data_IF_530175456630
#
_entry.id   IF_530175456630
#
_cell.length_a   1.000
_cell.length_b   1.000
_cell.length_c   1.000
_cell.angle_alpha   90.00
_cell.angle_beta   90.00
_cell.angle_gamma   90.00
#
_symmetry.space_group_name_H-M   'P 1'
#
loop_
_entity.id
_entity.type
_entity.pdbx_description
1 polymer ?
#
# COMPACT_ATOMS: atom_id res chain seq x y z
N UNK A 1 8.27 -16.18 -40.44
CA UNK A 1 8.65 -15.12 -38.79
C UNK A 1 8.77 -16.22 -37.79
N UNK A 2 8.13 -16.72 -37.50
CA UNK A 2 7.85 -17.15 -35.84
C UNK A 2 7.18 -16.66 -35.29
N UNK A 3 6.30 -15.61 -35.81
CA UNK A 3 4.75 -15.26 -35.26
C UNK A 3 3.90 -16.16 -35.18
N UNK A 4 3.50 -16.37 -33.96
CA UNK A 4 2.05 -17.80 -33.31
C UNK A 4 1.02 -16.25 -33.72
N UNK A 5 0.13 -16.84 -34.37
CA UNK A 5 -1.11 -16.41 -35.19
C UNK A 5 -2.19 -16.45 -34.25
N UNK A 6 -2.51 -15.87 -33.86
CA UNK A 6 -3.69 -15.31 -32.87
C UNK A 6 -5.02 -14.36 -33.39
N UNK A 7 -4.51 -14.33 -34.67
CA UNK A 7 -6.01 -12.95 -35.09
C UNK A 7 -6.33 -13.86 -36.87
N UNK A 8 -7.59 -13.62 -37.11
CA UNK A 8 -7.87 -14.04 -38.55
C UNK A 8 -7.89 -12.38 -39.61
N UNK A 9 -7.78 -12.86 -40.95
CA UNK A 9 -7.90 -11.90 -41.86
C UNK A 9 -8.76 -10.77 -41.48
N UNK A 10 -10.11 -11.40 -41.01
CA UNK A 10 -11.23 -10.89 -41.05
C UNK A 10 -11.21 -9.74 -39.55
N UNK A 11 -10.35 -10.22 -38.91
CA UNK A 11 -10.26 -9.31 -38.01
C UNK A 11 -9.32 -8.08 -38.29
N UNK A 12 -8.67 -8.03 -39.01
CA UNK A 12 -7.68 -7.18 -39.57
C UNK A 12 -8.82 -6.25 -40.26
N UNK A 13 -9.26 -6.62 -41.32
CA UNK A 13 -10.10 -5.85 -42.30
C UNK A 13 -11.48 -5.06 -41.36
N UNK A 14 -11.87 -5.84 -40.08
CA UNK A 14 -12.73 -5.20 -39.41
C UNK A 14 -12.28 -4.28 -38.36
N UNK A 15 -10.84 -4.15 -38.59
CA UNK A 15 -10.25 -2.94 -37.79
C UNK A 15 -10.26 -2.74 -36.44
N UNK A 16 -10.33 -4.19 -35.34
CA UNK A 16 -10.27 -4.23 -34.43
C UNK A 16 -9.12 -4.06 -33.59
N UNK A 17 -9.18 -2.66 -32.70
CA UNK A 17 -7.93 -2.25 -32.10
C UNK A 17 -6.90 -2.99 -31.46
N UNK A 18 -7.78 -3.96 -29.95
CA UNK A 18 -6.78 -4.29 -29.47
C UNK A 18 -5.77 -5.46 -30.01
N UNK A 19 -6.42 -6.56 -30.92
CA UNK A 19 -6.16 -7.45 -31.62
C UNK A 19 -4.90 -6.82 -32.63
N UNK A 20 -5.33 -6.09 -33.56
CA UNK A 20 -4.32 -5.34 -34.15
C UNK A 20 -2.75 -4.99 -33.67
N UNK A 21 -3.64 -4.26 -32.47
CA UNK A 21 -2.16 -3.63 -31.37
C UNK A 21 -1.22 -4.88 -31.10
N UNK A 22 -1.96 -5.90 -30.34
CA UNK A 22 -1.81 -6.90 -30.09
C UNK A 22 -0.60 -7.67 -31.22
N UNK A 23 -1.14 -7.89 -32.40
CA UNK A 23 -0.61 -8.28 -33.93
C UNK A 23 0.58 -7.49 -34.04
N UNK A 24 0.78 -6.21 -34.02
CA UNK A 24 1.63 -5.33 -34.22
C UNK A 24 2.73 -5.70 -33.28
N UNK A 25 2.66 -5.86 -31.84
CA UNK A 25 3.17 -5.85 -30.54
C UNK A 25 4.52 -6.97 -30.83
N UNK A 26 3.25 -8.39 -31.50
CA UNK A 26 4.29 -9.96 -31.77
C UNK A 26 4.55 -9.72 -32.68
N UNK A 27 4.92 -9.01 -33.70
CA UNK A 27 5.65 -8.36 -34.97
C UNK A 27 6.91 -7.99 -34.48
N UNK A 28 6.84 -6.51 -33.73
CA UNK A 28 8.13 -6.10 -33.09
C UNK A 28 8.61 -7.05 -31.93
N UNK A 29 7.87 -7.90 -31.34
CA UNK A 29 8.92 -8.53 -30.18
C UNK A 29 9.78 -9.91 -30.48
N UNK A 30 9.32 -10.09 -32.26
CA UNK A 30 10.14 -10.91 -32.53
C UNK A 30 11.13 -10.45 -33.85
N UNK A 31 10.81 -10.02 -34.27
CA UNK A 31 11.37 -8.62 -35.33
C UNK A 31 10.89 -7.21 -35.41
N UNK A 32 11.88 -6.89 -34.38
CA UNK A 32 11.98 -5.14 -34.51
C UNK A 32 12.95 -4.86 -35.30
N UNK A 33 14.06 -5.29 -36.21
CA UNK A 33 14.30 -4.77 -37.18
C UNK A 33 15.39 -4.18 -36.61
N UNK A 34 15.76 -3.82 -35.57
CA UNK A 34 17.19 -3.00 -34.95
C UNK A 34 18.42 -3.91 -35.37
N UNK A 35 19.10 -3.36 -35.77
CA UNK A 35 20.76 -3.58 -35.93
C UNK A 35 21.22 -3.97 -35.02
N UNK A 36 22.62 -4.85 -34.85
CA UNK A 36 23.12 -5.24 -33.50
C UNK A 36 24.44 -4.71 -32.90
N UNK A 37 24.22 -3.25 -34.34
CA UNK A 37 25.26 -2.51 -33.97
C UNK A 37 25.10 -1.23 -33.26
N UNK A 38 23.63 -1.62 -33.26
CA UNK A 38 22.56 -0.43 -32.04
C UNK A 38 22.90 -0.83 -30.54
N UNK A 39 23.21 -2.01 -30.21
CA UNK A 39 23.36 -2.79 -29.11
C UNK A 39 24.83 -1.97 -28.21
N UNK A 40 25.67 -1.72 -28.94
CA UNK A 40 26.64 -0.43 -28.84
C UNK A 40 26.87 0.72 -29.00
N UNK A 41 25.86 1.05 -28.97
CA UNK A 41 25.26 2.75 -28.78
C UNK A 41 24.87 2.36 -27.05
N UNK A 42 26.60 3.06 -25.88
CA UNK A 42 26.42 3.08 -24.98
C UNK A 42 25.04 3.22 -23.81
N UNK A 43 24.09 2.66 -24.35
CA UNK A 43 23.19 2.53 -23.58
C UNK A 43 23.26 3.01 -21.75
N UNK A 44 23.03 2.37 -21.39
CA UNK A 44 23.37 2.11 -19.80
C UNK A 44 24.53 1.52 -19.38
N UNK A 45 25.49 2.60 -19.28
CA UNK A 45 26.61 2.97 -17.46
C UNK A 45 24.99 3.32 -16.93
N UNK A 46 24.53 2.95 -16.64
CA UNK A 46 23.74 3.18 -15.32
C UNK A 46 24.49 3.07 -14.47
N UNK A 47 24.22 4.41 -13.91
CA UNK A 47 25.34 5.04 -12.87
C UNK A 47 24.21 4.14 -11.67
N UNK A 48 25.28 3.70 -10.67
CA UNK A 48 24.23 2.81 -9.78
C UNK A 48 23.14 3.55 -9.13
N UNK A 49 23.22 4.59 -8.72
CA UNK A 49 22.20 5.82 -8.59
C UNK A 49 21.19 6.21 -9.86
N UNK A 50 20.88 6.16 -10.82
CA UNK A 50 20.54 5.70 -11.70
C UNK A 50 18.93 5.14 -11.70
N UNK A 51 19.73 3.24 -11.24
CA UNK A 51 19.16 2.12 -11.15
C UNK A 51 18.37 2.31 -9.85
N UNK A 52 18.89 3.05 -8.80
CA UNK A 52 18.12 3.44 -7.70
C UNK A 52 16.80 4.25 -8.04
N UNK A 53 17.98 5.46 -8.38
CA UNK A 53 16.20 6.92 -8.69
C UNK A 53 15.48 6.28 -9.96
N UNK A 54 15.07 5.07 -10.98
CA UNK A 54 14.63 4.36 -11.60
C UNK A 54 13.19 3.10 -10.49
N UNK A 55 13.77 2.70 -9.96
CA UNK A 55 13.38 1.79 -8.58
C UNK A 55 12.48 3.00 -7.80
N UNK A 56 13.39 3.33 -7.39
CA UNK A 56 12.08 4.54 -6.45
C UNK A 56 11.16 5.68 -7.54
N UNK A 57 11.28 5.89 -8.53
CA UNK A 57 10.18 6.88 -9.45
C UNK A 57 8.84 5.63 -9.69
N UNK A 58 9.63 4.52 -10.11
CA UNK A 58 8.71 3.04 -10.29
C UNK A 58 7.58 3.03 -8.93
N UNK A 59 8.00 2.93 -7.36
CA UNK A 59 7.70 2.72 -6.76
C UNK A 59 6.80 3.93 -6.31
N UNK A 60 7.17 4.67 -5.96
CA UNK A 60 6.40 5.98 -6.08
C UNK A 60 5.16 6.52 -6.64
N UNK A 61 5.56 6.23 -7.87
CA UNK A 61 4.50 6.21 -8.94
C UNK A 61 3.09 5.57 -9.11
N UNK A 62 3.86 4.16 -8.67
CA UNK A 62 2.36 3.29 -8.39
C UNK A 62 1.61 3.01 -7.18
N UNK A 63 2.71 3.78 -6.18
CA UNK A 63 2.00 4.54 -5.23
C UNK A 63 0.77 5.86 -4.96
N UNK A 64 1.18 6.54 -6.06
CA UNK A 64 0.38 7.81 -6.24
C UNK A 64 -0.72 7.31 -7.03
N UNK A 65 -0.60 6.55 -8.24
CA UNK A 65 -1.49 6.22 -8.83
C UNK A 65 -2.50 4.99 -8.34
N UNK A 66 -2.22 4.32 -7.17
CA UNK A 66 -3.32 3.27 -5.98
C UNK A 66 -3.97 4.41 -5.56
N UNK A 67 -4.08 5.93 -5.10
CA UNK A 67 -4.39 6.83 -4.31
C UNK A 67 -5.86 7.08 -4.98
N UNK A 68 -6.46 6.14 -6.09
CA UNK A 68 -7.77 6.87 -7.23
C UNK A 68 -7.24 8.34 -7.30
N UNK A 69 -6.56 9.11 -7.37
CA UNK A 69 -6.58 10.50 -8.27
C UNK A 69 -6.95 10.45 -9.88
N UNK A 70 -7.92 11.89 -10.11
CA UNK A 70 -8.43 11.73 -11.24
C UNK A 70 -7.56 11.78 -12.23
N UNK A 71 -6.14 12.16 -12.25
CA UNK A 71 -4.97 12.02 -12.86
C UNK A 71 -3.96 10.89 -13.08
N UNK A 72 -4.00 10.54 -14.18
CA UNK A 72 -2.78 8.90 -14.52
C UNK A 72 -1.61 9.35 -14.31
N UNK A 73 -0.58 9.38 -13.51
CA UNK A 73 0.72 9.18 -13.48
C UNK A 73 2.07 8.13 -14.43
N UNK A 74 2.23 8.70 -15.73
CA UNK A 74 3.15 7.95 -16.38
C UNK A 74 4.80 8.39 -15.99
N UNK A 75 5.11 9.09 -15.69
CA UNK A 75 6.62 9.64 -14.89
C UNK A 75 6.72 10.46 -13.80
N UNK A 76 7.22 10.62 -13.26
CA UNK A 76 6.85 11.26 -11.85
C UNK A 76 7.83 12.52 -12.02
N UNK A 77 9.01 12.36 -12.68
CA UNK A 77 9.54 13.73 -13.17
C UNK A 77 9.05 14.70 -13.98
N UNK A 78 8.09 13.89 -14.45
CA UNK A 78 7.20 15.34 -15.95
C UNK A 78 6.02 15.86 -15.39
N UNK A 79 5.61 14.66 -14.75
CA UNK A 79 4.27 14.87 -14.48
C UNK A 79 3.86 15.52 -13.35
N UNK A 80 4.85 15.55 -12.40
CA UNK A 80 4.63 16.80 -11.17
C UNK A 80 5.31 17.77 -11.47
N UNK A 81 5.68 18.31 -12.54
CA UNK A 81 6.64 19.82 -12.42
C UNK A 81 5.39 21.13 -12.59
N UNK A 82 3.89 20.89 -12.31
CA UNK A 82 3.38 21.51 -12.75
C UNK A 82 2.75 21.77 -11.19
N UNK A 83 3.17 21.00 -10.22
CA UNK A 83 2.77 21.03 -8.51
C UNK A 83 0.90 20.42 -8.44
N UNK A 84 0.22 20.52 -9.54
CA UNK A 84 -1.17 19.64 -9.21
C UNK A 84 -0.91 18.66 -8.80
N UNK A 85 -0.77 17.61 -9.18
CA UNK A 85 -0.38 15.91 -8.57
C UNK A 85 -0.04 15.95 -7.15
N UNK A 86 0.74 17.27 -6.97
CA UNK A 86 1.65 16.91 -5.50
C UNK A 86 0.65 17.56 -4.78
N UNK A 87 -0.40 18.49 -4.87
CA UNK A 87 -1.65 19.37 -4.38
C UNK A 87 -2.90 17.66 -4.30
N UNK A 88 -3.13 17.58 -5.60
CA UNK A 88 -3.81 16.00 -5.14
C UNK A 88 -3.50 15.23 -4.05
N UNK A 89 -2.44 14.34 -4.18
CA UNK A 89 -1.81 13.72 -3.27
C UNK A 89 -1.89 14.09 -1.73
N UNK A 90 -1.24 15.31 -1.93
CA UNK A 90 -0.98 16.41 -0.19
C UNK A 90 -2.59 15.97 0.00
N UNK A 91 -3.54 16.63 -0.05
CA UNK A 91 -5.20 16.87 -0.22
C UNK A 91 -5.84 15.44 0.63
N UNK A 92 -5.58 14.38 -0.03
CA UNK A 92 -5.82 12.55 0.15
C UNK A 92 -5.09 12.23 1.20
N UNK A 93 -3.74 12.89 1.43
CA UNK A 93 -3.11 12.34 2.81
C UNK A 93 -3.57 13.18 4.27
N UNK A 94 -3.90 14.30 4.06
CA UNK A 94 -3.88 15.23 4.82
C UNK A 94 -5.38 16.36 4.11
N UNK A 95 -6.63 15.84 4.40
CA UNK A 95 -7.56 16.06 3.85
C UNK A 95 -7.73 17.83 4.50
N UNK A 96 -7.93 18.63 3.42
CA UNK A 96 -8.42 19.92 3.94
C UNK A 96 -7.00 21.11 4.06
N UNK A 97 -6.19 20.45 3.62
CA UNK A 97 -4.53 21.30 3.88
C UNK A 97 -4.69 22.30 2.15
N UNK A 98 -4.79 21.54 1.38
CA UNK A 98 -4.55 22.26 0.25
C UNK A 98 -5.67 23.59 0.26
N UNK A 99 -5.14 24.43 -0.03
CA UNK A 99 -5.64 26.10 -0.66
C UNK A 99 -6.11 25.75 -1.80
N UNK A 100 -7.49 25.46 -2.20
CA UNK A 100 -7.25 25.10 -3.59
C UNK A 100 -8.22 26.04 -4.01
N UNK A 101 -8.08 27.08 -3.62
CA UNK A 101 -8.67 29.20 -4.41
C UNK A 101 -7.63 29.22 -5.08
N UNK A 102 -6.32 29.14 -4.39
CA UNK A 102 -4.96 29.80 -4.82
C UNK A 102 -4.38 28.58 -5.56
N UNK A 103 -4.90 27.28 -6.38
CA UNK A 103 -4.45 26.46 -6.73
C UNK A 103 -4.63 26.59 -8.35
N UNK A 104 -3.87 26.52 -9.06
CA UNK A 104 -3.90 26.67 -10.51
C UNK A 104 -3.46 24.97 -11.29
N UNK A 105 -5.72 25.39 -12.11
CA UNK A 105 -5.34 23.70 -12.63
C UNK A 105 -4.65 23.45 -13.74
N UNK A 106 -4.16 22.30 -14.21
CA UNK A 106 -4.26 22.20 -15.65
C UNK A 106 -5.21 22.29 -16.79
N UNK A 107 -4.58 22.46 -17.94
CA UNK A 107 -3.51 22.72 -18.43
C UNK A 107 -2.82 24.23 -18.07
N UNK A 108 -2.01 24.37 -18.12
CA UNK A 108 -1.05 25.67 -17.47
C UNK A 108 -0.33 26.08 -18.62
N UNK A 109 -0.53 26.98 -19.41
CA UNK A 109 0.10 27.59 -20.07
C UNK A 109 1.07 28.53 -19.45
N UNK A 110 0.76 29.63 -18.25
CA UNK A 110 2.13 30.75 -17.54
C UNK A 110 2.76 29.70 -16.82
N UNK A 111 4.39 29.80 -16.86
CA UNK A 111 5.05 28.89 -16.13
C UNK A 111 5.01 29.51 -14.48
N UNK A 112 4.92 31.10 -14.70
CA UNK A 112 4.77 31.37 -12.62
C UNK A 112 3.21 30.54 -12.11
N UNK A 113 2.61 30.00 -13.19
CA UNK A 113 1.50 29.47 -12.28
C UNK A 113 2.06 27.99 -11.63
N UNK A 114 3.21 27.31 -12.67
CA UNK A 114 3.36 26.06 -11.93
C UNK A 114 3.69 26.52 -10.90
N UNK A 115 4.83 27.66 -10.39
CA UNK A 115 5.50 27.58 -9.72
C UNK A 115 5.04 28.29 -7.99
N UNK A 116 4.02 28.82 -8.59
CA UNK A 116 2.82 28.73 -7.50
C UNK A 116 2.19 28.08 -6.39
N UNK A 117 2.04 26.81 -7.53
CA UNK A 117 1.36 25.30 -6.81
C UNK A 117 2.48 25.03 -6.34
N UNK A 118 3.87 24.74 -7.17
CA UNK A 118 5.03 24.19 -6.33
C UNK A 118 5.20 24.32 -5.11
N UNK A 119 5.14 26.28 -4.82
CA UNK A 119 5.59 26.57 -3.68
C UNK A 119 4.08 26.50 -2.71
N UNK A 120 3.18 26.31 -2.78
CA UNK A 120 2.38 25.59 -2.33
C UNK A 120 2.45 24.36 -1.38
N UNK A 121 2.75 23.74 -2.42
CA UNK A 121 3.49 22.13 -2.17
C UNK A 121 4.59 22.51 -1.26
N UNK A 122 5.35 23.04 -1.44
CA UNK A 122 6.81 23.03 -0.71
C UNK A 122 6.20 24.04 1.08
N UNK A 123 5.20 24.61 1.42
CA UNK A 123 4.49 25.17 2.09
C UNK A 123 4.21 24.31 3.11
N UNK A 124 3.05 23.61 2.35
CA UNK A 124 2.31 22.49 2.72
C UNK A 124 3.45 21.05 3.15
N UNK A 125 4.29 21.18 2.49
CA UNK A 125 5.55 20.11 3.40
C UNK A 125 6.35 20.61 4.56
N UNK A 126 6.40 21.67 4.73
CA UNK A 126 6.73 22.78 6.21
C UNK A 126 6.02 22.49 6.96
N UNK A 127 4.49 22.81 6.96
CA UNK A 127 3.91 22.76 7.87
C UNK A 127 3.58 21.62 8.72
N UNK A 128 3.57 20.23 7.29
CA UNK A 128 4.07 18.67 7.93
C UNK A 128 5.26 18.40 8.69
N UNK A 129 5.62 19.29 8.63
CA UNK A 129 7.43 19.12 9.37
C UNK A 129 8.25 18.35 8.39
N UNK A 130 8.12 18.39 7.19
CA UNK A 130 9.23 17.90 6.17
C UNK A 130 10.49 18.47 6.13
N UNK A 131 11.32 17.56 6.36
CA UNK A 131 12.70 18.05 5.94
C UNK A 131 12.89 18.64 4.66
N UNK A 132 13.14 20.02 4.41
CA UNK A 132 12.92 20.95 3.13
C UNK A 132 14.33 21.58 2.95
N UNK A 133 15.13 21.44 3.00
CA UNK A 133 16.32 22.47 3.67
C UNK A 133 17.03 22.74 1.98
N UNK A 134 16.42 23.67 1.55
CA UNK A 134 16.75 23.90 0.11
C UNK A 134 16.20 23.83 -1.11
N UNK A 135 14.58 23.49 -0.56
CA UNK A 135 13.79 22.87 -1.51
C UNK A 135 12.91 23.72 -1.60
N UNK A 136 13.10 24.22 -3.07
CA UNK A 136 12.06 25.49 -3.15
C UNK A 136 10.99 25.35 -4.20
N UNK A 137 9.79 25.54 -4.87
CA UNK A 137 9.29 25.38 -5.64
C UNK A 137 9.72 25.17 -7.19
N UNK A 138 10.23 26.16 -7.48
CA UNK A 138 11.07 25.97 -9.03
C UNK A 138 12.18 24.57 -8.96
N UNK A 139 12.19 24.12 -8.14
CA UNK A 139 13.32 22.99 -8.13
C UNK A 139 12.31 21.63 -8.62
N UNK A 140 10.75 21.58 -8.12
CA UNK A 140 10.14 21.05 -8.37
C UNK A 140 9.31 21.07 -10.03
N UNK A 141 9.46 22.77 -10.20
CA UNK A 141 9.07 22.80 -11.60
C UNK A 141 10.30 22.32 -12.76
N UNK A 142 11.38 22.54 -12.28
CA UNK A 142 12.97 22.12 -12.86
C UNK A 142 12.59 20.66 -13.18
N UNK A 143 11.96 20.14 -12.74
CA UNK A 143 12.30 18.10 -12.72
C UNK A 143 13.75 18.34 -11.82
N UNK A 144 13.93 18.85 -10.76
CA UNK A 144 15.30 18.15 -10.09
C UNK A 144 14.68 16.80 -9.21
N UNK A 145 15.33 15.44 -10.03
CA UNK A 145 14.80 14.06 -9.42
C UNK A 145 15.29 13.84 -8.18
N UNK A 146 16.36 14.07 -7.74
CA UNK A 146 16.92 13.86 -6.13
C UNK A 146 15.90 14.61 -4.95
N UNK A 147 15.46 15.83 -5.14
CA UNK A 147 14.07 16.89 -4.67
C UNK A 147 13.05 16.29 -4.79
N UNK A 148 12.66 16.00 -5.63
CA UNK A 148 11.12 15.21 -6.31
C UNK A 148 11.29 13.77 -5.34
N UNK A 149 12.13 13.01 -5.85
CA UNK A 149 12.06 11.75 -4.53
C UNK A 149 12.61 12.05 -3.17
N UNK A 150 12.70 12.72 -2.94
CA UNK A 150 12.99 13.23 -1.30
C UNK A 150 11.84 13.82 -0.74
N UNK A 151 10.96 14.77 -1.38
CA UNK A 151 9.71 15.25 -1.06
C UNK A 151 8.45 14.04 -1.01
N UNK A 152 8.73 13.06 -1.74
CA UNK A 152 7.79 12.10 -2.31
C UNK A 152 7.72 10.67 -1.09
N UNK A 153 9.29 10.68 -0.41
CA UNK A 153 9.63 9.76 0.25
C UNK A 153 8.84 10.06 1.47
N UNK A 154 9.17 11.61 1.70
CA UNK A 154 8.58 12.24 2.93
C UNK A 154 6.83 12.30 3.23
N UNK A 155 6.66 12.65 1.87
CA UNK A 155 4.71 12.12 1.95
C UNK A 155 4.42 10.49 2.07
N UNK A 156 4.97 9.74 1.54
CA UNK A 156 4.75 8.21 1.55
C UNK A 156 4.81 7.51 3.02
N UNK A 157 5.50 8.12 3.69
CA UNK A 157 6.28 8.02 4.81
C UNK A 157 5.15 9.08 6.40
N UNK A 158 5.31 9.89 5.81
CA UNK A 158 3.66 10.71 6.63
C UNK A 158 2.40 9.96 6.25
N UNK A 159 2.36 9.50 5.38
CA UNK A 159 0.55 8.98 4.95
C UNK A 159 1.20 7.76 5.87
N UNK A 160 1.90 6.93 5.85
CA UNK A 160 1.54 5.27 5.97
C UNK A 160 1.58 5.78 7.39
N UNK A 161 2.46 6.98 8.55
CA UNK A 161 2.03 7.19 9.95
C UNK A 161 0.83 8.04 10.58
N UNK A 162 0.48 8.41 9.10
CA UNK A 162 -0.73 9.18 9.53
C UNK A 162 -2.37 7.69 9.89
N UNK A 163 -2.23 6.95 8.91
CA UNK A 163 -2.94 5.74 8.69
C UNK A 163 -2.70 4.51 10.34
N UNK A 164 -1.59 4.30 10.61
CA UNK A 164 -0.72 4.40 11.72
C UNK A 164 -1.41 4.81 13.36
N UNK A 165 -1.29 6.24 12.68
CA UNK A 165 -1.81 6.89 14.10
C UNK A 165 -3.63 7.13 13.93
N UNK A 166 -4.15 7.03 12.76
CA UNK A 166 -5.77 7.03 12.63
C UNK A 166 -6.49 5.51 13.50
N UNK A 167 -5.58 4.34 13.53
CA UNK A 167 -5.82 3.24 13.60
C UNK A 167 -6.00 3.21 15.50
N UNK A 168 -4.39 3.78 16.00
CA UNK A 168 -4.67 3.64 17.45
C UNK A 168 -5.21 4.85 17.79
N UNK A 169 -7.35 4.81 18.23
CA UNK A 169 -7.55 5.73 18.55
C UNK A 169 -8.02 5.80 20.13
N UNK A 170 -7.33 4.40 20.91
CA UNK A 170 -7.21 4.01 22.60
C UNK A 170 -5.76 4.25 22.81
N UNK A 171 -4.74 4.61 22.12
CA UNK A 171 -3.11 4.99 22.70
C UNK A 171 -3.03 6.27 22.65
N UNK A 172 -3.46 7.13 23.86
CA UNK A 172 -3.00 8.73 24.61
C UNK A 172 -1.85 9.59 23.50
N UNK A 173 -2.57 9.61 22.62
CA UNK A 173 -2.08 11.01 21.83
C UNK A 173 -0.82 10.70 21.50
N UNK A 174 0.14 9.16 21.70
CA UNK A 174 1.49 9.23 21.41
C UNK A 174 1.74 9.09 20.01
N UNK A 175 2.94 10.26 19.21
CA UNK A 175 2.77 9.96 17.80
C UNK A 175 3.73 9.01 17.62
N UNK A 176 3.16 8.09 16.37
CA UNK A 176 3.95 7.00 16.00
C UNK A 176 5.15 7.33 15.38
N UNK A 177 6.20 6.70 15.71
CA UNK A 177 7.63 6.97 15.37
C UNK A 177 8.29 6.08 15.01
N UNK A 178 8.95 5.81 14.01
CA UNK A 178 9.62 4.53 13.26
C UNK A 178 10.23 3.42 14.78
N UNK A 179 10.56 3.92 15.86
CA UNK A 179 10.86 3.21 16.45
C UNK A 179 10.29 2.46 16.96
N UNK A 180 8.78 2.89 17.28
CA UNK A 180 7.54 2.42 17.73
C UNK A 180 6.97 1.06 16.76
N UNK A 181 7.25 1.46 15.78
CA UNK A 181 7.05 -0.02 14.47
C UNK A 181 8.13 -0.75 14.53
N UNK A 182 9.51 -0.40 14.63
CA UNK A 182 10.74 -1.82 15.04
C UNK A 182 10.45 -2.44 16.60
N UNK A 183 10.08 -1.60 17.33
CA UNK A 183 9.58 -2.08 18.52
C UNK A 183 8.67 -3.20 18.45
N UNK A 184 7.48 -2.91 17.82
CA UNK A 184 5.96 -3.39 17.68
C UNK A 184 6.59 -5.01 16.75
N UNK A 185 7.41 -4.74 16.11
CA UNK A 185 7.74 -5.70 14.97
C UNK A 185 8.87 -7.39 16.32
N UNK A 186 9.17 -6.27 16.55
CA UNK A 186 10.31 -7.72 17.37
C UNK A 186 9.52 -7.95 18.55
N UNK A 187 8.67 -7.18 18.89
CA UNK A 187 7.76 -7.80 19.95
C UNK A 187 6.62 -8.71 19.25
N UNK A 188 6.37 -8.99 18.35
CA UNK A 188 5.64 -10.09 17.54
C UNK A 188 5.98 -11.00 16.92
N UNK A 189 7.29 -10.96 16.32
CA UNK A 189 8.28 -11.58 16.32
C UNK A 189 8.64 -12.47 17.76
N UNK A 190 9.01 -12.14 18.69
CA UNK A 190 9.49 -12.90 19.85
C UNK A 190 7.97 -13.37 20.84
N UNK A 191 7.09 -12.89 20.27
CA UNK A 191 5.91 -14.00 20.62
C UNK A 191 5.27 -14.69 20.21
N UNK A 192 5.89 -15.39 18.95
CA UNK A 192 5.83 -16.14 18.03
C UNK A 192 7.07 -17.43 18.30
N UNK A 193 7.69 -16.85 19.46
CA UNK A 193 8.62 -18.12 19.75
C UNK A 193 9.99 -17.98 19.08
N UNK A 194 10.34 -17.27 18.26
CA UNK A 194 11.30 -16.45 17.44
C UNK A 194 12.15 -15.79 18.12
N UNK A 195 14.20 -16.09 17.94
CA UNK A 195 14.69 -15.09 18.19
C UNK A 195 15.55 -14.33 17.54
N UNK A 196 14.80 -13.95 15.88
CA UNK A 196 15.18 -12.96 15.46
C UNK A 196 14.66 -11.86 15.59
N UNK A 197 16.17 -10.89 15.54
CA UNK A 197 15.04 -9.46 15.77
C UNK A 197 15.45 -8.27 14.99
N UNK A 198 15.74 -7.38 14.91
CA UNK A 198 16.03 -6.12 14.20
C UNK A 198 16.13 -5.07 15.09
N UNK A 199 17.57 -4.38 15.04
CA UNK A 199 18.32 -3.87 15.56
C UNK A 199 17.50 -2.35 14.90
N UNK A 200 17.56 -2.51 13.56
CA UNK A 200 17.50 -1.27 12.97
C UNK A 200 16.87 -1.62 11.29
N UNK A 201 16.27 -0.75 10.72
CA UNK A 201 15.57 -0.86 9.33
C UNK A 201 17.04 -1.24 8.38
N UNK A 202 18.33 -0.79 8.76
CA UNK A 202 19.36 -0.71 8.06
C UNK A 202 20.19 -2.36 8.56
N UNK A 203 19.64 -3.13 9.34
CA UNK A 203 20.33 -4.24 9.63
C UNK A 203 20.90 -5.31 8.12
N UNK A 204 21.94 -5.51 7.94
CA UNK A 204 21.98 -6.71 6.83
C UNK A 204 21.54 -7.90 7.44
N UNK A 205 21.17 -8.38 8.35
CA UNK A 205 20.50 -9.76 8.63
C UNK A 205 19.01 -10.01 7.82
N UNK A 206 18.34 -8.58 7.33
CA UNK A 206 17.08 -8.66 7.07
C UNK A 206 17.30 -8.91 5.56
N UNK A 207 18.30 -8.84 4.70
CA UNK A 207 18.47 -9.85 3.74
C UNK A 207 18.24 -10.68 2.86
N UNK A 208 18.10 -12.11 4.40
CA UNK A 208 17.64 -13.14 4.26
C UNK A 208 16.14 -13.45 4.00
N UNK A 209 15.59 -12.25 4.45
CA UNK A 209 14.10 -12.38 4.45
C UNK A 209 13.52 -12.97 5.84
N UNK A 210 14.36 -13.89 6.74
CA UNK A 210 13.83 -14.86 7.74
C UNK A 210 12.91 -14.37 8.54
N UNK A 211 13.46 -12.80 9.11
CA UNK A 211 12.79 -12.00 10.15
C UNK A 211 11.38 -11.69 9.30
N UNK A 212 10.91 -11.39 8.31
CA UNK A 212 9.92 -11.15 7.72
C UNK A 212 9.14 -11.91 7.23
N UNK A 213 9.22 -13.45 7.16
CA UNK A 213 8.63 -14.45 6.86
C UNK A 213 7.84 -15.02 8.64
N UNK A 214 8.82 -14.56 9.68
CA UNK A 214 8.35 -14.73 11.16
C UNK A 214 7.54 -13.83 11.20
N UNK A 215 7.56 -12.28 10.91
CA UNK A 215 7.00 -11.66 10.93
C UNK A 215 4.88 -12.04 10.58
N UNK A 216 5.19 -12.59 9.29
CA UNK A 216 3.90 -12.52 8.45
C UNK A 216 3.17 -14.12 9.36
N UNK A 217 4.16 -14.63 9.66
CA UNK A 217 3.83 -15.47 10.73
C UNK A 217 3.16 -15.69 11.97
N UNK A 218 3.96 -14.39 12.53
CA UNK A 218 3.01 -14.29 13.62
C UNK A 218 2.22 -13.17 13.48
N UNK A 219 2.03 -12.59 12.60
CA UNK A 219 0.95 -11.38 12.20
C UNK A 219 -0.32 -12.62 11.94
N UNK A 220 -0.16 -13.75 10.96
CA UNK A 220 -1.56 -14.47 10.44
C UNK A 220 -1.29 -15.65 10.20
N UNK A 221 -0.82 -16.44 11.27
CA UNK A 221 -0.45 -18.06 11.43
C UNK A 221 -1.21 -18.71 10.04
N UNK A 222 -0.47 -19.79 9.85
CA UNK A 222 -0.31 -20.38 8.45
C UNK A 222 -0.77 -19.99 6.96
N UNK A 223 0.09 -18.49 7.20
CA UNK A 223 -0.22 -17.72 6.02
C UNK A 223 1.15 -18.33 4.88
N UNK A 224 2.27 -19.13 5.75
CA UNK A 224 3.39 -18.90 5.64
C UNK A 224 4.04 -20.45 5.39
N UNK A 225 4.09 -20.80 4.41
CA UNK A 225 4.18 -22.17 4.04
C UNK A 225 6.28 -22.83 3.64
N UNK A 226 6.27 -23.33 5.21
CA UNK A 226 7.77 -23.36 5.77
C UNK A 226 8.74 -23.74 4.32
N UNK A 227 8.14 -24.81 3.74
CA UNK A 227 8.43 -26.00 3.27
C UNK A 227 9.11 -25.19 1.69
N UNK A 228 8.54 -23.93 1.53
CA UNK A 228 9.01 -23.03 0.44
C UNK A 228 9.90 -22.45 0.87
N UNK A 229 10.61 -21.92 2.05
CA UNK A 229 11.49 -21.19 2.48
C UNK A 229 12.38 -21.67 3.01
N UNK A 230 14.04 -20.84 2.12
CA UNK A 230 15.33 -21.25 2.07
C UNK A 230 15.81 -20.46 2.97
N UNK A 231 16.77 -20.94 3.30
CA UNK A 231 18.32 -20.59 4.37
C UNK A 231 19.08 -18.79 3.91
N UNK A 232 18.48 -17.91 3.09
CA UNK A 232 18.60 -16.87 2.06
C UNK A 232 20.34 -16.86 2.19
N UNK A 233 21.49 -17.86 2.31
CA UNK A 233 22.34 -17.80 2.06
C UNK A 233 23.03 -17.24 0.81
N UNK A 234 22.57 -17.83 -0.40
CA UNK A 234 22.71 -17.30 -1.58
C UNK A 234 22.02 -16.22 -2.40
N UNK A 235 22.29 -15.54 -2.82
CA UNK A 235 21.60 -14.52 -3.78
C UNK A 235 20.16 -14.70 -4.51
N UNK A 236 20.38 -16.14 -4.96
CA UNK A 236 18.95 -16.76 -5.26
C UNK A 236 18.02 -16.76 -4.66
N UNK A 237 18.57 -16.97 -3.56
CA UNK A 237 17.87 -17.86 -2.41
C UNK A 237 16.81 -16.67 -1.22
N UNK A 238 17.76 -15.84 -0.98
CA UNK A 238 17.36 -14.49 -0.74
C UNK A 238 16.31 -13.66 -1.69
N UNK A 239 16.28 -13.32 -2.74
CA UNK A 239 15.66 -13.33 -4.34
C UNK A 239 14.42 -14.09 -3.93
N UNK A 240 14.26 -15.54 -3.86
CA UNK A 240 13.17 -16.26 -3.60
C UNK A 240 12.09 -15.76 -2.17
N UNK A 241 12.97 -15.99 -1.04
CA UNK A 241 12.61 -15.41 -0.05
C UNK A 241 12.02 -14.11 0.00
N UNK A 242 12.31 -13.20 -1.01
CA UNK A 242 11.67 -11.73 -1.05
C UNK A 242 10.79 -11.70 -1.75
N UNK A 243 10.63 -12.45 -3.23
CA UNK A 243 9.00 -12.61 -3.69
C UNK A 243 8.50 -13.27 -3.05
N UNK A 244 8.81 -14.18 -2.63
CA UNK A 244 7.75 -15.05 -1.23
C UNK A 244 6.91 -13.75 -0.34
N UNK A 245 7.49 -12.76 0.35
CA UNK A 245 7.54 -12.45 1.43
C UNK A 245 6.50 -11.28 0.81
N UNK A 246 6.80 -10.54 -0.81
CA UNK A 246 6.05 -9.38 -0.91
C UNK A 246 4.76 -9.88 -1.70
N UNK A 247 4.96 -11.62 -1.60
CA UNK A 247 3.62 -12.38 -2.32
C UNK A 247 2.15 -12.22 -1.05
N UNK A 248 3.43 -12.75 -0.15
CA UNK A 248 2.10 -12.79 1.23
C UNK A 248 1.33 -11.59 1.64
N UNK A 249 2.57 -10.59 1.46
CA UNK A 249 1.85 -9.32 2.29
C UNK A 249 0.95 -8.70 1.25
N UNK A 250 1.27 -8.79 -0.05
CA UNK A 250 0.06 -8.62 -0.51
C UNK A 250 -1.05 -9.62 -0.70
N UNK A 251 -1.06 -11.10 -0.46
CA UNK A 251 -2.17 -11.54 -0.03
C UNK A 251 -3.16 -11.16 1.35
N UNK A 252 -2.12 -10.70 1.95
CA UNK A 252 -2.76 -9.96 3.08
C UNK A 252 -3.65 -8.79 3.05
N UNK A 253 -3.46 -7.95 2.12
CA UNK A 253 -3.74 -6.26 1.45
C UNK A 253 -2.89 -5.52 2.30
N UNK A 254 -1.20 -5.80 2.08
CA UNK A 254 -0.39 -4.78 2.39
C UNK A 254 -0.39 -3.96 0.63
N UNK A 255 -0.49 -3.07 0.69
CA UNK A 255 -0.66 -1.95 -0.24
C UNK A 255 1.01 -1.67 -0.98
N UNK A 256 1.68 -2.62 -1.06
CA UNK A 256 3.14 -2.27 -1.11
C UNK A 256 3.25 -2.32 -2.59
N UNK A 257 4.68 -1.53 -2.59
CA UNK A 257 5.51 -1.24 -4.33
C UNK A 257 6.73 -0.92 -4.16
N UNK A 258 7.04 -1.70 -3.50
CA UNK A 258 8.98 -2.07 -2.97
C UNK A 258 9.25 -3.47 -3.94
N UNK A 259 10.26 -4.21 -4.33
CA UNK A 259 10.61 -4.94 -5.42
C UNK A 259 11.48 -6.04 -4.25
N UNK A 260 11.03 -7.43 -4.83
CA UNK A 260 12.62 -8.18 -3.92
C UNK A 260 14.07 -7.80 -3.62
N UNK A 261 14.41 -6.68 -4.76
CA UNK A 261 15.55 -6.25 -4.70
C UNK A 261 15.85 -5.52 -3.50
N UNK A 262 14.84 -4.67 -3.22
CA UNK A 262 14.92 -3.66 -2.01
C UNK A 262 14.95 -4.10 -1.05
N UNK A 263 14.94 -5.59 -0.43
CA UNK A 263 14.82 -6.35 0.61
C UNK A 263 15.88 -6.71 0.87
N UNK A 264 16.94 -7.86 -0.14
CA UNK A 264 18.35 -8.10 -0.26
C UNK A 264 19.24 -7.12 -0.26
N UNK A 265 18.76 -5.96 -0.65
CA UNK A 265 19.81 -4.84 -0.65
C UNK A 265 19.25 -3.79 0.88
N UNK A 266 18.93 -4.45 1.12
CA UNK A 266 18.22 -3.65 2.93
C UNK A 266 18.03 -2.32 2.63
N UNK A 267 17.25 -1.79 1.54
CA UNK A 267 16.82 -0.57 1.35
C UNK A 267 15.37 0.31 2.74
N UNK A 268 16.28 0.20 3.77
CA UNK A 268 15.99 0.57 4.49
C UNK A 268 14.64 2.07 4.37
N UNK A 269 14.37 2.68 3.69
CA UNK A 269 13.24 3.15 3.12
C UNK A 269 11.61 1.90 3.11
N UNK A 270 11.91 1.39 2.08
CA UNK A 270 11.03 0.52 1.99
C UNK A 270 10.87 -0.72 2.53
N UNK A 271 11.93 -1.18 3.72
CA UNK A 271 11.88 -1.93 4.41
C UNK A 271 10.71 -1.15 5.84
N UNK A 272 11.12 -0.27 6.12
CA UNK A 272 10.23 0.76 6.86
C UNK A 272 8.41 0.66 6.28
N UNK A 273 8.41 1.12 4.97
CA UNK A 273 7.17 0.89 4.32
C UNK A 273 6.55 -0.59 4.87
N UNK A 274 7.32 -1.68 4.41
CA UNK A 274 6.70 -2.71 3.96
C UNK A 274 5.85 -3.13 5.62
N UNK A 275 7.04 -3.14 6.92
CA UNK A 275 6.67 -3.54 8.01
C UNK A 275 5.23 -2.64 8.74
N UNK A 276 5.83 -1.22 8.59
CA UNK A 276 4.35 -0.17 9.09
C UNK A 276 3.29 -0.90 7.90
N UNK A 277 3.11 -1.42 6.77
CA UNK A 277 1.76 -1.96 6.16
C UNK A 277 1.45 -3.08 6.90
N UNK A 278 2.10 -3.96 6.91
CA UNK A 278 2.07 -4.99 7.79
C UNK A 278 1.31 -5.14 9.28
N UNK A 279 2.01 -3.96 9.87
CA UNK A 279 1.59 -3.43 11.38
C UNK A 279 0.19 -2.91 10.99
N UNK A 280 -0.31 -1.94 10.10
CA UNK A 280 -1.23 -1.03 9.53
C UNK A 280 -2.35 -2.19 9.48
N UNK A 281 -2.20 -3.65 9.08
CA UNK A 281 -2.96 -4.74 8.30
C UNK A 281 -3.58 -5.14 9.68
N UNK A 282 -2.45 -5.71 10.75
CA UNK A 282 -2.84 -6.17 11.76
C UNK A 282 -3.53 -6.08 12.67
N UNK A 283 -3.61 -4.16 12.96
CA UNK A 283 -3.85 -3.68 13.74
C UNK A 283 -5.52 -3.05 13.17
N UNK A 284 -5.31 -2.91 12.25
CA UNK A 284 -7.02 -2.66 11.10
C UNK A 284 -8.06 -4.29 11.71
N UNK A 285 -7.87 -5.27 11.94
CA UNK A 285 -8.40 -6.62 11.93
C UNK A 285 -8.91 -5.93 13.61
N UNK A 286 -7.95 -5.93 14.18
CA UNK A 286 -7.99 -5.52 15.81
C UNK A 286 -9.20 -4.98 16.49
N UNK A 287 -9.57 -4.19 15.57
CA UNK A 287 -10.50 -2.85 15.28
C UNK A 287 -11.91 -3.73 15.18
N UNK A 288 -12.03 -4.40 14.54
CA UNK A 288 -13.29 -5.06 13.74
C UNK A 288 -13.74 -5.94 14.49
N UNK A 289 -12.76 -6.91 14.83
CA UNK A 289 -13.39 -7.76 16.15
C UNK A 289 -13.36 -7.51 17.54
N UNK A 290 -13.44 -6.09 17.59
CA UNK A 290 -14.47 -5.13 18.87
C UNK A 290 -15.93 -4.42 18.79
N UNK A 291 -15.82 -4.02 17.36
CA UNK A 291 -16.92 -4.22 17.06
C UNK A 291 -18.16 -4.87 17.03
N UNK A 292 -17.75 -5.89 16.65
CA UNK A 292 -18.57 -6.95 16.57
C UNK A 292 -19.23 -7.95 18.28
N UNK A 293 -18.41 -7.10 19.31
CA UNK A 293 -18.61 -8.00 20.16
C UNK A 293 -19.53 -6.65 21.05
N UNK A 294 -19.79 -5.65 20.51
CA UNK A 294 -20.91 -4.64 21.14
C UNK A 294 -21.64 -4.12 20.89
N UNK A 295 -22.30 -5.46 19.68
CA UNK A 295 -23.91 -5.84 19.58
C UNK A 295 -24.69 -6.62 20.39
N UNK A 296 -23.82 -7.54 20.74
CA UNK A 296 -24.30 -8.68 21.28
C UNK A 296 -24.94 -8.96 23.01
N UNK A 297 -24.53 -7.19 23.57
CA UNK A 297 -24.42 -7.45 25.23
C UNK A 297 -25.90 -6.60 25.45
N UNK A 298 -26.65 -6.08 24.83
CA UNK A 298 -27.81 -4.78 24.79
C UNK A 298 -29.20 -5.82 25.01
N UNK A 299 -28.98 -6.88 25.29
CA UNK A 299 -30.49 -7.78 25.09
C UNK A 299 -30.29 -8.50 26.72
N UNK A 300 -29.49 -8.35 27.99
CA UNK A 300 -30.29 -9.10 28.95
C UNK A 300 -30.18 -7.64 30.47
N UNK A 301 -31.21 -7.21 30.27
CA UNK A 301 -31.74 -6.67 31.40
C UNK A 301 -33.24 -5.90 31.57
N UNK A 302 -33.86 -6.51 31.72
CA UNK A 302 -34.98 -5.98 32.28
C UNK A 302 -36.03 -7.35 33.80
N UNK A 303 -35.65 -7.05 34.99
CA UNK A 303 -35.62 -7.78 35.71
C UNK A 303 -37.49 -7.13 36.14
N UNK A 304 -37.68 -8.33 36.92
CA UNK A 304 -39.15 -8.48 38.15
C UNK A 304 -40.06 -7.32 38.19
N UNK A 305 -41.22 -7.92 37.99
CA UNK A 305 -41.91 -8.31 39.70
C UNK A 305 -43.47 -8.44 39.33
N UNK A 306 -43.86 -9.70 39.69
CA UNK A 306 -44.41 -10.84 40.96
C UNK A 306 -46.05 -10.30 40.34
N UNK A 307 -46.86 -11.33 40.77
CA UNK A 307 -48.48 -11.88 41.24
C UNK A 307 -48.38 -13.01 41.33
N UNK A 308 -48.53 -14.29 41.67
CA UNK A 308 -49.61 -15.27 42.46
C UNK A 308 -50.88 -16.12 41.69
N UNK A 309 -50.83 -17.15 41.32
CA UNK A 309 -50.96 -17.97 42.56
C UNK A 309 -51.20 -19.64 42.11
N UNK A 310 -50.83 -20.66 42.99
CA UNK A 310 -51.41 -22.02 42.82
C UNK A 310 -51.50 -22.90 42.09
N UNK A 311 -51.05 -23.85 43.01
CA UNK A 311 -51.33 -25.70 42.24
C UNK A 311 -52.25 -26.48 42.65
N UNK A 312 -52.09 -27.43 41.67
CA UNK A 312 -52.59 -29.23 41.66
C UNK A 312 -54.14 -29.14 40.90
N UNK A 313 -53.91 -30.33 40.38
CA UNK A 313 -54.48 -31.57 40.38
C UNK A 313 -55.58 -32.13 39.01
N UNK A 314 -55.09 -33.11 37.96
CA UNK A 314 -55.92 -34.14 37.59
C UNK A 314 -57.09 -34.19 37.50
N UNK A 315 -57.08 -35.17 36.72
CA UNK A 315 -58.67 -35.61 36.53
C UNK A 315 -59.86 -35.63 35.72
N UNK A 316 -60.38 -36.09 34.68
CA UNK A 316 -61.40 -37.18 34.39
C UNK A 316 -62.67 -36.16 33.43
N UNK A 317 -63.18 -36.88 32.34
CA UNK A 317 -64.31 -37.62 31.90
C UNK A 317 -65.69 -36.32 31.64
N UNK A 318 -66.09 -35.66 30.30
CA UNK A 318 -67.67 -36.20 30.00
C UNK A 318 -68.54 -35.69 30.19
N UNK A 319 -69.02 -35.22 28.39
CA UNK A 319 -70.22 -35.07 28.48
C UNK A 319 -71.61 -33.94 28.80
N UNK A 320 -71.46 -33.58 27.08
CA UNK A 320 -72.70 -33.37 26.81
C UNK A 320 -73.41 -32.21 26.42
N UNK A 321 -74.10 -31.76 25.74
CA UNK A 321 -75.09 -30.87 25.39
C UNK A 321 -75.04 -29.35 25.59
N UNK A 322 -75.94 -28.77 24.73
CA UNK A 322 -76.34 -28.36 23.76
C UNK A 322 -77.29 -27.02 23.32
N UNK A 323 -77.68 -26.67 22.10
CA UNK A 323 -78.24 -25.48 21.96
C UNK A 323 -78.15 -24.42 22.84
N UNK A 324 -77.94 -23.34 22.06
CA UNK A 324 -79.65 -22.32 21.14
C UNK A 324 -79.40 -20.64 21.66
N UNK A 325 -79.24 -20.21 20.31
CA UNK A 325 -80.15 -19.15 20.08
C UNK A 325 -79.36 -17.24 20.46
N UNK A 326 -79.82 -17.30 19.01
CA UNK A 326 -79.90 -15.26 18.53
C UNK A 326 -78.47 -14.62 18.53
#
# INVERSE_FOLDING_TARGET
MGCKRYLTARDIVEGSPNLNLAFVAHIFQHRNGLSTQTKQISFLETMPDDAQISREERAFRLWINSMGLSTYINNVFEDLRNGWILLETLDKVSPGIVNWKIANKPPIKMPFRKVENCNQVVKIGKQLKFSLVNIAGNDIVQGNKKLILAYLWQLMRYNILQLLKNLRFHSFGKEIIDADILQWANGKVRSSGSQCRMDSFKDKSLSNGTFFLELLSSVQPRVVNWSLVTKGITEEEKKMNATYIISIARKLGCSIFLLPEDITEVNQKMILTLTASIMYWFLKQGGDDKASVSSDSENSSQSEAISNSTTDDSASESSADENGNM
#
